data_IF_397823895128
#
_entry.id   IF_397823895128
#
_cell.length_a   1.000
_cell.length_b   1.000
_cell.length_c   1.000
_cell.angle_alpha   90.00
_cell.angle_beta   90.00
_cell.angle_gamma   90.00
#
_symmetry.space_group_name_H-M   'P 1'
#
loop_
_entity.id
_entity.type
_entity.pdbx_description
1 polymer ?
#
# COMPACT_ATOMS: atom_id res chain seq x y z
N UNK A 1 -0.64 4.96 6.51
CA UNK A 1 -0.63 4.62 7.57
C UNK A 1 -0.45 2.58 7.28
N UNK A 2 -1.77 2.26 7.02
CA UNK A 2 -2.06 0.71 6.91
C UNK A 2 -0.67 0.27 5.77
N UNK A 3 -0.64 0.80 4.90
CA UNK A 3 0.56 0.26 3.87
C UNK A 3 1.83 0.34 4.05
N UNK A 4 1.88 1.16 4.87
CA UNK A 4 3.69 1.67 5.46
C UNK A 4 3.91 0.12 6.46
N UNK A 5 2.58 0.12 7.36
CA UNK A 5 2.67 -0.96 8.43
C UNK A 5 2.67 -2.21 8.17
N UNK A 6 1.75 -2.33 6.92
CA UNK A 6 2.33 -3.58 6.16
C UNK A 6 2.73 -4.02 5.51
N UNK A 7 4.01 -3.22 5.11
CA UNK A 7 5.24 -3.66 4.70
C UNK A 7 4.90 -3.50 2.91
N UNK A 8 4.00 -2.66 2.29
CA UNK A 8 3.56 -2.65 1.11
C UNK A 8 3.32 -1.56 0.62
N UNK A 9 3.35 -1.37 -0.77
CA UNK A 9 3.24 -0.24 -1.67
C UNK A 9 2.23 0.11 -1.63
N UNK A 10 1.62 1.17 -1.95
CA UNK A 10 0.11 2.05 -2.31
C UNK A 10 0.43 2.73 -3.68
N UNK A 11 -0.85 2.09 -4.35
CA UNK A 11 -1.16 3.14 -5.55
C UNK A 11 -2.89 4.16 -5.39
N UNK A 12 -2.18 5.45 -5.96
CA UNK A 12 -3.37 6.03 -5.56
C UNK A 12 -3.82 6.50 -6.82
N UNK A 13 -4.77 6.15 -7.15
CA UNK A 13 -5.93 5.88 -8.43
C UNK A 13 -6.35 7.85 -8.32
N UNK A 14 -6.18 9.12 -8.44
CA UNK A 14 -6.50 10.39 -8.31
C UNK A 14 -6.37 11.15 -9.61
N UNK A 15 -7.03 12.37 -9.91
CA UNK A 15 -7.12 13.84 -10.76
C UNK A 15 -5.25 14.37 -10.20
N UNK A 16 -4.50 15.00 -10.64
CA UNK A 16 -3.87 16.17 -10.36
C UNK A 16 -4.10 17.21 -9.22
N UNK A 17 -3.64 17.85 -8.47
CA UNK A 17 -3.60 18.92 -7.51
C UNK A 17 -4.31 18.63 -6.26
N UNK A 18 -4.49 17.18 -6.01
CA UNK A 18 -4.77 16.72 -4.65
C UNK A 18 -3.86 17.05 -3.53
N UNK A 19 -2.93 17.36 -3.33
CA UNK A 19 -2.15 17.81 -2.66
C UNK A 19 -1.12 16.31 -2.01
N UNK A 20 -1.56 15.49 -2.89
CA UNK A 20 -0.30 14.07 -2.23
C UNK A 20 1.10 13.96 -2.13
N UNK A 21 1.70 15.40 -2.56
CA UNK A 21 3.40 15.28 -2.13
C UNK A 21 3.02 15.83 -1.06
N UNK A 22 2.32 16.91 -0.53
CA UNK A 22 2.33 17.60 0.72
C UNK A 22 1.86 15.97 1.94
N UNK A 23 1.29 15.12 1.33
CA UNK A 23 0.66 14.69 2.36
C UNK A 23 1.53 13.23 2.91
N UNK A 24 2.12 12.83 1.42
CA UNK A 24 3.01 12.24 1.34
C UNK A 24 4.31 12.53 1.24
N UNK A 25 5.13 13.37 1.69
CA UNK A 25 6.04 14.21 3.05
C UNK A 25 5.46 14.78 4.05
N UNK A 26 4.64 15.03 4.67
CA UNK A 26 4.51 15.19 5.99
C UNK A 26 4.19 13.53 6.57
N UNK A 27 3.93 12.53 5.76
CA UNK A 27 3.65 11.22 6.31
C UNK A 27 5.51 10.66 6.63
N UNK A 28 6.26 11.03 5.46
CA UNK A 28 7.84 10.70 6.13
C UNK A 28 8.46 11.51 6.87
N UNK A 29 8.19 12.82 6.75
CA UNK A 29 8.64 13.47 7.83
C UNK A 29 8.27 13.10 9.56
N UNK A 30 7.08 12.79 9.69
CA UNK A 30 6.42 12.37 10.97
C UNK A 30 6.83 11.19 11.15
N UNK A 31 7.60 9.86 10.26
CA UNK A 31 7.99 9.03 10.69
C UNK A 31 9.35 9.29 10.67
N UNK A 32 10.15 9.62 10.55
CA UNK A 32 11.47 10.42 10.41
C UNK A 32 12.79 9.43 9.43
N UNK A 33 11.36 8.92 7.96
CA UNK A 33 11.71 8.53 6.59
C UNK A 33 12.14 9.20 5.88
N UNK A 34 13.49 9.02 5.07
CA UNK A 34 14.13 9.60 4.10
C UNK A 34 12.62 9.60 3.07
N UNK A 35 12.72 11.36 2.03
CA UNK A 35 11.44 11.26 1.35
C UNK A 35 12.07 11.67 0.41
N UNK A 36 12.11 10.80 -1.23
CA UNK A 36 12.37 11.12 -2.57
C UNK A 36 10.98 11.24 -3.42
N UNK A 37 11.18 12.11 -4.06
CA UNK A 37 9.65 12.51 -5.24
C UNK A 37 10.49 11.79 -6.42
N UNK A 38 9.73 11.69 -7.13
CA UNK A 38 10.00 11.15 -8.95
C UNK A 38 8.78 11.64 -9.89
N UNK A 39 8.94 12.39 -10.36
CA UNK A 39 7.85 12.50 -11.81
C UNK A 39 8.44 11.21 -13.05
N UNK A 40 7.33 10.76 -13.39
CA UNK A 40 7.27 9.63 -14.81
C UNK A 40 6.56 10.28 -15.91
N UNK A 41 7.63 10.53 -16.30
CA UNK A 41 7.36 11.24 -17.81
C UNK A 41 7.87 10.55 -19.13
N UNK A 42 7.54 10.47 -20.27
CA UNK A 42 7.87 10.03 -21.31
C UNK A 42 9.02 9.45 -21.70
N UNK A 43 9.65 10.36 -21.46
CA UNK A 43 11.38 10.69 -21.91
C UNK A 43 11.94 9.87 -20.73
N UNK A 44 11.73 9.82 -19.52
CA UNK A 44 12.44 9.09 -18.53
C UNK A 44 12.61 7.56 -18.54
N UNK A 45 14.08 7.47 -18.42
CA UNK A 45 15.07 6.09 -18.21
C UNK A 45 14.98 5.44 -16.94
N UNK A 46 14.81 3.83 -17.31
CA UNK A 46 15.28 3.32 -16.24
C UNK A 46 16.37 3.73 -15.49
N UNK A 47 17.49 3.95 -15.79
CA UNK A 47 18.64 4.97 -15.08
C UNK A 47 18.20 6.17 -14.36
N UNK A 48 17.39 6.40 -14.82
CA UNK A 48 16.81 8.01 -14.11
C UNK A 48 15.88 7.49 -12.49
N UNK A 49 15.54 6.37 -13.11
CA UNK A 49 14.74 5.72 -11.44
C UNK A 49 15.78 5.35 -10.51
N UNK A 50 16.72 4.64 -11.17
CA UNK A 50 17.35 2.76 -10.61
C UNK A 50 19.14 4.08 -9.70
N UNK A 51 19.24 5.04 -10.96
CA UNK A 51 20.71 5.59 -10.92
C UNK A 51 21.64 4.85 -12.07
N UNK A 52 23.11 5.44 -12.05
CA UNK A 52 23.54 4.91 -13.17
C UNK A 52 25.29 5.32 -12.52
N UNK A 53 26.40 4.47 -13.08
CA UNK A 53 27.58 5.00 -13.28
C UNK A 53 27.96 6.37 -13.67
N UNK A 54 28.63 7.30 -13.23
CA UNK A 54 28.37 8.68 -13.57
C UNK A 54 30.52 8.34 -14.08
N UNK A 55 30.82 8.84 -14.81
CA UNK A 55 32.59 9.16 -14.91
C UNK A 55 32.79 10.50 -14.04
N UNK A 56 33.59 10.07 -13.25
CA UNK A 56 34.04 10.90 -12.27
C UNK A 56 35.41 11.75 -13.09
N UNK A 57 35.38 12.72 -13.41
CA UNK A 57 36.61 13.43 -14.33
C UNK A 57 37.65 13.63 -13.43
N UNK A 58 37.71 14.34 -11.70
CA UNK A 58 38.61 14.11 -10.74
C UNK A 58 39.54 12.42 -10.52
N UNK A 59 38.90 11.83 -10.46
CA UNK A 59 39.66 10.33 -9.69
C UNK A 59 39.86 9.55 -11.28
N UNK A 60 39.01 9.81 -12.47
CA UNK A 60 39.22 9.02 -13.46
C UNK A 60 38.54 7.82 -13.20
N UNK A 61 37.73 7.89 -12.26
CA UNK A 61 37.03 6.21 -12.40
C UNK A 61 34.95 6.79 -12.51
N UNK A 62 34.43 5.16 -12.64
CA UNK A 62 33.12 5.48 -12.99
C UNK A 62 32.79 4.79 -11.13
N UNK A 63 32.17 5.91 -11.09
CA UNK A 63 31.61 6.12 -9.83
C UNK A 63 29.59 6.11 -9.82
N UNK A 64 29.18 5.17 -8.74
CA UNK A 64 27.96 5.26 -8.87
C UNK A 64 26.98 6.60 -8.27
N UNK A 65 25.75 6.70 -9.37
CA UNK A 65 25.03 7.30 -8.55
C UNK A 65 23.66 7.06 -8.07
N UNK A 66 23.13 6.94 -6.58
CA UNK A 66 22.13 6.21 -6.62
C UNK A 66 20.91 7.15 -7.49
N UNK A 67 19.59 6.31 -8.23
CA UNK A 67 18.82 7.11 -8.30
C UNK A 67 17.53 7.46 -7.28
N UNK A 68 16.74 8.30 -7.25
CA UNK A 68 15.06 8.16 -6.44
C UNK A 68 14.93 6.61 -5.52
N UNK A 69 15.11 5.55 -6.03
CA UNK A 69 14.81 4.78 -5.31
C UNK A 69 15.34 4.43 -4.34
N UNK A 70 16.79 4.74 -4.17
CA UNK A 70 17.67 4.98 -2.83
C UNK A 70 17.18 6.00 -1.63
N UNK A 71 16.05 5.59 -1.02
CA UNK A 71 15.18 6.24 -0.35
C UNK A 71 14.34 5.26 1.00
N UNK A 72 13.71 5.91 1.78
CA UNK A 72 12.65 5.22 2.51
C UNK A 72 11.40 4.83 2.12
N UNK A 73 10.99 6.53 1.69
CA UNK A 73 9.63 6.45 1.12
C UNK A 73 9.57 7.44 -0.65
N UNK A 74 9.09 6.51 -1.29
CA UNK A 74 9.32 7.17 -2.71
C UNK A 74 8.13 7.60 -3.19
N UNK A 75 7.62 8.81 -3.13
CA UNK A 75 6.58 9.34 -4.21
C UNK A 75 6.77 9.36 -5.28
N UNK A 76 6.52 8.32 -6.36
CA UNK A 76 6.34 8.09 -7.91
C UNK A 76 4.93 8.73 -8.76
N UNK A 77 5.06 9.34 -8.87
CA UNK A 77 4.12 10.32 -9.65
C UNK A 77 3.36 10.05 -11.16
N UNK A 78 2.51 9.59 -11.37
CA UNK A 78 1.68 9.53 -12.99
C UNK A 78 2.54 8.17 -13.34
N UNK A 79 2.79 7.19 -12.86
CA UNK A 79 3.83 5.96 -13.45
C UNK A 79 2.94 5.36 -14.81
N UNK A 80 1.60 5.81 -14.61
CA UNK A 80 1.63 5.65 -16.22
C UNK A 80 1.66 6.35 -17.57
N UNK A 81 2.16 7.14 -17.48
CA UNK A 81 3.11 7.69 -18.43
C UNK A 81 4.40 8.09 -19.25
N UNK A 82 4.98 6.95 -18.18
CA UNK A 82 6.00 6.44 -18.91
C UNK A 82 6.41 4.88 -19.54
N UNK A 83 7.14 4.80 -20.90
CA UNK A 83 7.04 3.49 -21.19
C UNK A 83 7.40 2.40 -20.08
N UNK A 84 6.69 0.71 -20.34
CA UNK A 84 7.19 -0.41 -19.38
C UNK A 84 8.32 -0.65 -19.26
N UNK A 85 9.04 -0.43 -19.91
CA UNK A 85 10.72 -0.65 -19.74
C UNK A 85 11.23 0.19 -18.49
N UNK A 86 10.49 1.47 -17.72
CA UNK A 86 10.85 2.65 -17.37
C UNK A 86 10.29 1.82 -15.53
N UNK A 87 9.13 1.65 -16.46
CA UNK A 87 7.78 1.17 -15.03
C UNK A 87 8.07 -0.26 -14.43
N UNK A 88 9.09 -0.85 -15.02
CA UNK A 88 9.79 -2.19 -14.57
C UNK A 88 10.82 -2.34 -13.74
N UNK A 89 11.60 -1.04 -13.74
CA UNK A 89 12.75 -0.87 -13.06
C UNK A 89 11.79 -0.43 -11.51
N UNK A 90 11.54 0.62 -11.62
CA UNK A 90 10.30 0.51 -10.40
C UNK A 90 10.09 -0.86 -9.39
N UNK A 91 8.97 -1.47 -10.88
CA UNK A 91 8.10 -3.02 -9.94
C UNK A 91 9.21 -3.63 -10.01
N UNK A 92 10.53 -3.99 -10.31
CA UNK A 92 11.46 -4.88 -9.82
C UNK A 92 12.05 -4.44 -8.35
N UNK A 93 12.35 -3.10 -8.40
CA UNK A 93 12.48 -2.95 -7.17
C UNK A 93 11.77 -2.49 -5.80
N UNK A 94 10.12 -2.85 -6.16
CA UNK A 94 9.24 -2.54 -5.38
C UNK A 94 9.24 -4.08 -4.77
N UNK A 95 9.73 -5.43 -5.74
CA UNK A 95 9.30 -6.62 -5.40
C UNK A 95 10.65 -7.08 -4.80
N UNK A 96 11.54 -6.66 -5.58
CA UNK A 96 12.91 -7.61 -4.51
C UNK A 96 13.40 -6.58 -3.93
N UNK A 97 12.90 -5.33 -3.16
CA UNK A 97 13.94 -4.09 -2.15
C UNK A 97 15.39 -4.04 -2.55
N UNK A 98 15.51 -4.00 -3.70
CA UNK A 98 17.52 -3.91 -4.27
C UNK A 98 17.24 -3.57 -5.53
N UNK A 99 18.36 -3.21 -6.13
CA UNK A 99 18.26 -2.81 -8.28
C UNK A 99 19.88 -3.57 -8.25
N UNK A 100 19.49 -4.05 -9.47
CA UNK A 100 21.01 -4.54 -9.68
C UNK A 100 21.13 -3.66 -11.55
N UNK A 101 22.21 -2.89 -10.75
CA UNK A 101 23.26 -2.28 -12.36
C UNK A 101 24.60 -2.73 -12.66
N UNK A 102 24.86 -3.07 -13.73
CA UNK A 102 26.30 -3.01 -14.40
C UNK A 102 26.70 -4.41 -13.77
N UNK A 103 25.50 -5.45 -13.28
CA UNK A 103 25.91 -6.66 -12.08
C UNK A 103 26.06 -6.24 -11.31
N UNK A 104 26.26 -5.65 -10.47
CA UNK A 104 26.69 -5.29 -9.03
C UNK A 104 24.99 -4.80 -8.53
N UNK A 105 24.60 -5.64 -7.40
CA UNK A 105 23.04 -5.67 -6.87
C UNK A 105 23.32 -4.80 -5.65
N UNK A 106 22.54 -3.61 -5.49
CA UNK A 106 22.51 -2.67 -4.51
C UNK A 106 21.20 -2.94 -3.72
N UNK A 107 21.13 -3.09 -2.35
CA UNK A 107 20.02 -3.33 -1.67
C UNK A 107 19.31 -2.04 -1.62
N UNK A 108 17.93 -1.31 -1.21
CA UNK A 108 17.76 -0.40 -1.17
C UNK A 108 17.46 -0.25 0.37
N UNK A 109 17.09 1.12 0.90
CA UNK A 109 16.82 1.30 2.43
C UNK A 109 15.63 0.52 3.57
N UNK A 110 15.80 0.64 4.44
CA UNK A 110 15.12 -0.46 4.64
C UNK A 110 14.41 0.46 6.13
N UNK A 111 13.15 0.33 6.38
CA UNK A 111 12.00 0.08 5.14
C UNK A 111 11.55 1.08 3.72
N UNK A 112 11.70 0.22 2.91
CA UNK A 112 11.05 1.05 1.37
C UNK A 112 9.89 0.97 1.65
N UNK A 113 9.31 2.03 0.97
CA UNK A 113 7.85 2.33 0.79
C UNK A 113 7.50 3.03 -0.68
N UNK A 114 6.49 2.47 -1.50
CA UNK A 114 6.34 3.58 -3.03
C UNK A 114 4.82 3.83 -2.92
N UNK A 115 4.60 5.01 -2.65
CA UNK A 115 3.21 5.57 -2.79
C UNK A 115 3.45 6.10 -4.55
N UNK A 116 2.67 5.09 -4.85
CA UNK A 116 3.06 5.46 -6.46
C UNK A 116 1.22 6.55 -7.33
N UNK A 117 1.49 7.07 -8.04
CA UNK A 117 0.09 7.59 -8.63
C UNK A 117 -0.23 7.43 -9.98
N UNK A 118 -1.47 7.49 -10.20
CA UNK A 118 -1.85 6.92 -12.06
C UNK A 118 -2.83 8.07 -11.96
N UNK A 119 -2.96 8.71 -13.21
CA UNK A 119 -3.71 9.07 -13.62
C UNK A 119 -4.61 8.65 -14.81
N UNK A 120 -6.35 8.46 -14.19
CA UNK A 120 -7.25 6.99 -15.08
C UNK A 120 -8.01 7.63 -16.40
N UNK A 121 -7.91 9.43 -16.19
CA UNK A 121 -8.53 10.05 -17.32
C UNK A 121 -7.66 10.64 -18.83
N UNK A 122 -6.20 10.32 -18.91
CA UNK A 122 -5.39 10.57 -20.33
C UNK A 122 -5.63 9.27 -21.09
N UNK A 123 -6.41 9.97 -22.56
CA UNK A 123 -6.42 9.30 -23.47
C UNK A 123 -5.84 9.53 -24.54
N UNK A 124 -4.61 9.76 -24.48
CA UNK A 124 -3.51 10.00 -24.91
C UNK A 124 -2.02 10.24 -24.33
N UNK A 125 -1.03 9.07 -25.10
CA UNK A 125 0.36 9.39 -23.81
C UNK A 125 0.55 8.20 -22.92
N UNK A 126 -0.68 7.61 -22.44
CA UNK A 126 -0.80 6.62 -20.90
C UNK A 126 -0.57 5.21 -21.45
N UNK A 127 0.30 3.76 -20.95
CA UNK A 127 0.74 3.14 -20.58
C UNK A 127 -0.01 2.37 -19.03
N UNK A 128 -1.43 1.59 -19.54
CA UNK A 128 -1.68 1.18 -18.50
C UNK A 128 -0.69 0.09 -17.91
N UNK A 129 -0.86 -0.03 -16.58
CA UNK A 129 -0.19 -1.50 -15.90
C UNK A 129 -1.07 -2.95 -15.83
N UNK A 130 -0.06 -3.34 -16.65
CA UNK A 130 -0.49 -4.87 -16.72
C UNK A 130 -1.03 -5.40 -15.04
N UNK A 131 -2.06 -6.29 -15.17
CA UNK A 131 -2.60 -6.89 -13.99
C UNK A 131 -1.53 -7.30 -13.57
N UNK A 132 -0.93 -8.33 -13.52
CA UNK A 132 0.64 -8.37 -13.05
C UNK A 132 1.02 -7.17 -12.13
N UNK A 133 1.34 -6.73 -12.70
CA UNK A 133 1.96 -5.54 -12.00
C UNK A 133 1.17 -4.78 -11.43
N UNK A 134 0.02 -4.49 -11.08
CA UNK A 134 -0.97 -3.78 -9.99
C UNK A 134 -0.98 -4.80 -8.81
N UNK A 135 -0.50 -5.64 -8.94
CA UNK A 135 -0.96 -6.90 -8.17
C UNK A 135 0.12 -6.57 -6.90
N UNK A 136 1.48 -6.09 -7.53
CA UNK A 136 2.62 -5.70 -6.67
C UNK A 136 1.98 -4.29 -5.58
N UNK A 137 1.01 -3.69 -6.03
CA UNK A 137 0.82 -2.93 -4.83
C UNK A 137 -0.25 -3.64 -3.86
N UNK A 138 0.42 -3.18 -2.54
CA UNK A 138 -0.30 -3.68 -1.68
C UNK A 138 -2.45 -3.27 -1.99
N UNK A 139 -2.16 -1.99 -1.54
CA UNK A 139 -3.26 -1.24 -1.63
C UNK A 139 -3.46 -0.23 -3.06
N UNK A 140 -5.00 -0.10 -3.54
CA UNK A 140 -5.28 0.68 -4.60
C UNK A 140 -6.20 1.94 -4.00
N UNK A 141 -6.21 2.97 -3.70
CA UNK A 141 -7.01 3.64 -2.97
C UNK A 141 -7.33 5.29 -4.26
N UNK A 142 -8.43 5.85 -4.01
CA UNK A 142 -9.28 7.01 -4.41
C UNK A 142 -9.10 8.21 -3.43
N UNK A 143 -8.38 8.59 -3.72
CA UNK A 143 -8.86 10.29 -2.29
C UNK A 143 -10.21 10.65 -2.88
N UNK A 144 -10.27 11.27 -4.02
CA UNK A 144 -11.44 11.53 -4.61
C UNK A 144 -11.28 13.91 -3.86
N UNK A 145 -12.57 14.21 -4.47
CA UNK A 145 -12.44 15.43 -3.51
C UNK A 145 -12.63 15.46 -2.03
N UNK A 146 -12.47 16.68 -1.44
CA UNK A 146 -12.68 16.67 -0.43
C UNK A 146 -14.18 17.52 0.08
N UNK A 147 -14.89 17.44 0.94
CA UNK A 147 -15.95 17.75 1.24
C UNK A 147 -15.68 19.37 1.20
N UNK A 148 -16.56 20.29 0.47
CA UNK A 148 -16.61 21.74 0.07
C UNK A 148 -16.37 22.26 1.28
N UNK A 149 -16.86 21.97 2.26
CA UNK A 149 -16.34 22.69 3.99
C UNK A 149 -15.14 22.55 4.15
N UNK A 150 -14.36 21.26 3.55
CA UNK A 150 -12.98 21.10 4.33
C UNK A 150 -11.91 21.66 2.92
N UNK A 151 -12.34 21.60 1.88
CA UNK A 151 -11.75 22.71 0.66
C UNK A 151 -12.22 24.10 0.91
N UNK A 152 -13.12 24.37 1.48
CA UNK A 152 -13.29 25.75 1.97
C UNK A 152 -12.07 26.19 2.81
N UNK A 153 -12.43 25.44 4.10
CA UNK A 153 -10.99 25.68 5.20
C UNK A 153 -10.12 25.74 4.36
N UNK A 154 -9.66 24.27 3.88
CA UNK A 154 -8.28 24.90 2.97
C UNK A 154 -7.24 25.63 2.72
N UNK A 155 -8.54 26.45 1.51
CA UNK A 155 -8.37 28.22 0.80
C UNK A 155 -8.38 29.22 2.12
N UNK A 156 -9.25 29.10 2.44
CA UNK A 156 -9.36 30.01 3.22
C UNK A 156 -8.03 30.17 4.45
N UNK A 157 -7.62 28.92 4.90
CA UNK A 157 -6.01 28.90 5.91
C UNK A 157 -5.10 29.25 4.22
N UNK A 158 -5.09 29.20 3.42
CA UNK A 158 -4.04 29.61 2.25
C UNK A 158 -4.33 31.12 1.93
N UNK A 159 -5.41 31.38 1.50
CA UNK A 159 -5.65 32.96 1.10
C UNK A 159 -5.19 33.92 2.39
N UNK A 160 -5.46 33.62 3.71
CA UNK A 160 -5.32 34.49 4.84
C UNK A 160 -3.64 34.46 5.59
N UNK A 161 -2.75 33.42 4.29
CA UNK A 161 -1.91 33.53 4.78
C UNK A 161 -1.47 33.09 6.09
N UNK A 162 -2.31 32.56 6.82
CA UNK A 162 -2.21 32.68 8.67
C UNK A 162 -1.74 30.98 9.00
N UNK A 163 -1.18 30.54 7.81
CA UNK A 163 -0.55 28.78 8.31
C UNK A 163 0.68 29.36 7.86
N UNK A 164 1.69 29.14 8.35
CA UNK A 164 3.48 29.23 8.37
C UNK A 164 2.69 27.77 8.14
N UNK A 165 4.04 27.23 7.17
CA UNK A 165 4.26 26.18 6.31
C UNK A 165 4.12 25.00 7.75
N UNK A 166 3.59 24.02 7.82
CA UNK A 166 3.67 23.47 9.36
C UNK A 166 5.51 22.85 9.46
N UNK A 167 5.31 23.13 10.58
CA UNK A 167 6.61 22.58 10.32
C UNK A 167 7.04 21.30 11.60
N UNK A 168 6.42 20.25 10.65
CA UNK A 168 6.40 18.89 11.05
C UNK A 168 7.64 18.07 12.01
N UNK A 169 7.50 17.74 13.12
CA UNK A 169 8.56 16.77 14.18
C UNK A 169 8.31 15.73 13.60
N UNK A 170 9.51 14.53 13.69
CA UNK A 170 9.80 13.74 13.61
C UNK A 170 8.89 12.51 14.78
N UNK A 171 7.99 12.27 14.59
CA UNK A 171 7.64 11.38 16.03
C UNK A 171 8.24 9.84 16.53
N UNK A 172 9.18 9.95 14.86
CA UNK A 172 9.60 8.10 15.34
C UNK A 172 10.55 8.09 13.79
N UNK A 173 11.69 7.14 14.06
CA UNK A 173 12.40 7.36 12.82
C UNK A 173 12.19 5.48 12.43
N UNK A 174 13.55 5.34 11.20
CA UNK A 174 13.25 4.12 10.44
C UNK A 174 13.31 2.62 11.37
N UNK A 175 14.36 2.76 12.58
CA UNK A 175 14.07 1.72 13.61
C UNK A 175 12.61 1.23 14.08
N UNK A 176 12.19 2.83 14.34
CA UNK A 176 10.73 2.58 14.91
C UNK A 176 9.50 1.98 14.29
N UNK A 177 9.72 1.93 13.16
CA UNK A 177 8.81 2.14 11.93
C UNK A 177 8.82 0.67 11.50
N UNK A 178 10.43 -0.03 11.62
CA UNK A 178 10.07 -1.48 11.62
C UNK A 178 9.98 -2.39 12.84
N UNK A 179 10.52 -1.63 13.93
CA UNK A 179 9.17 -2.42 15.28
C UNK A 179 7.69 -2.64 15.18
N UNK A 180 7.20 -1.17 14.15
CA UNK A 180 5.87 -1.14 14.25
C UNK A 180 5.81 -2.51 13.08
N UNK A 181 6.23 -2.23 12.34
CA UNK A 181 5.78 -3.28 11.19
C UNK A 181 5.99 -4.82 12.15
N UNK A 182 7.10 -5.36 13.01
CA UNK A 182 7.36 -6.54 13.69
C UNK A 182 5.97 -6.93 14.78
N UNK A 183 5.83 -5.85 15.23
CA UNK A 183 4.22 -5.36 15.65
C UNK A 183 3.13 -5.78 15.04
N UNK A 184 2.98 -5.43 14.04
CA UNK A 184 1.64 -5.84 13.22
C UNK A 184 1.34 -7.45 13.13
N UNK A 185 2.79 -8.20 12.33
CA UNK A 185 3.07 -9.49 12.54
C UNK A 185 2.52 -10.62 14.10
N UNK A 186 2.72 -9.69 15.07
CA UNK A 186 2.30 -10.28 15.84
C UNK A 186 0.56 -10.48 16.61
N UNK A 187 0.00 -9.67 16.03
CA UNK A 187 -1.65 -9.39 16.27
C UNK A 187 -1.77 -11.07 16.26
N UNK A 188 -2.50 -10.87 17.21
CA UNK A 188 -3.35 -12.30 16.58
C UNK A 188 -4.50 -12.88 15.68
N UNK A 189 -4.49 -14.24 14.82
CA UNK A 189 -5.09 -14.27 13.65
C UNK A 189 -6.14 -15.54 13.97
N UNK A 190 -7.33 -15.58 14.56
CA UNK A 190 -8.29 -16.62 14.43
C UNK A 190 -8.10 -17.69 13.11
N UNK A 191 -8.17 -18.97 13.37
CA UNK A 191 -8.38 -20.21 12.54
C UNK A 191 -9.77 -19.36 11.93
N UNK A 192 -10.93 -18.89 12.06
CA UNK A 192 -12.02 -18.65 11.78
C UNK A 192 -12.26 -17.68 10.45
N UNK A 193 -10.95 -16.61 11.20
CA UNK A 193 -10.75 -15.33 10.13
C UNK A 193 -10.02 -15.80 8.81
N UNK A 194 -9.19 -16.42 9.38
CA UNK A 194 -8.17 -17.34 8.24
C UNK A 194 -9.01 -18.25 6.85
N UNK A 195 -10.17 -18.84 7.49
CA UNK A 195 -11.43 -19.62 6.92
C UNK A 195 -12.11 -18.13 6.12
N UNK A 196 -12.53 -17.39 6.70
CA UNK A 196 -13.35 -16.09 6.15
C UNK A 196 -12.55 -15.61 4.99
N UNK A 197 -11.71 -15.50 5.26
CA UNK A 197 -10.73 -14.59 3.82
C UNK A 197 -10.69 -15.37 3.33
N UNK A 198 -10.24 -16.64 3.26
CA UNK A 198 -10.59 -17.62 1.75
C UNK A 198 -12.15 -17.82 1.33
N UNK A 199 -12.74 -17.84 2.27
CA UNK A 199 -14.04 -17.91 1.62
C UNK A 199 -14.57 -16.42 0.79
N UNK A 200 -13.93 -15.26 0.57
CA UNK A 200 -13.81 -14.22 0.40
C UNK A 200 -13.14 -14.08 -1.09
N UNK A 201 -11.58 -14.56 -0.73
CA UNK A 201 -10.75 -14.78 -2.13
C UNK A 201 -11.68 -16.15 -3.04
N UNK A 202 -12.36 -16.73 -2.55
CA UNK A 202 -13.21 -18.19 -3.68
C UNK A 202 -14.67 -17.78 -3.88
N UNK A 203 -15.28 -16.64 -2.94
CA UNK A 203 -16.57 -15.71 -3.47
C UNK A 203 -15.87 -14.75 -4.99
N UNK A 204 -14.71 -14.28 -4.58
CA UNK A 204 -14.12 -13.56 -5.97
C UNK A 204 -14.11 -14.65 -7.35
N UNK A 205 -13.67 -15.86 -7.18
CA UNK A 205 -13.41 -16.28 -8.41
C UNK A 205 -14.82 -17.57 -8.59
N UNK A 206 -15.68 -17.18 -7.82
CA UNK A 206 -16.50 -17.81 -8.42
C UNK A 206 -17.54 -16.73 -8.83
N UNK A 207 -17.63 -15.72 -8.68
CA UNK A 207 -18.67 -14.61 -8.84
C UNK A 207 -19.18 -14.48 -10.10
N UNK A 208 -20.51 -14.34 -10.84
CA UNK A 208 -20.71 -14.55 -12.27
C UNK A 208 -20.48 -12.91 -12.99
N UNK A 209 -19.65 -12.21 -12.63
CA UNK A 209 -19.36 -11.08 -13.08
C UNK A 209 -17.78 -10.66 -13.28
N UNK A 210 -17.14 -11.48 -12.01
CA UNK A 210 -15.51 -11.60 -12.25
C UNK A 210 -15.16 -12.83 -13.68
N UNK A 211 -14.53 -12.34 -14.13
CA UNK A 211 -13.59 -12.86 -14.77
C UNK A 211 -11.87 -13.47 -14.27
N UNK A 212 -11.41 -12.96 -13.69
CA UNK A 212 -10.19 -13.62 -12.93
C UNK A 212 -10.52 -12.95 -11.60
N UNK A 213 -10.80 -14.23 -10.23
CA UNK A 213 -10.65 -13.24 -9.25
C UNK A 213 -9.36 -13.26 -8.19
N UNK A 214 -9.33 -12.91 -6.95
CA UNK A 214 -8.46 -12.62 -6.74
C UNK A 214 -6.92 -13.23 -6.38
N UNK A 215 -5.89 -13.64 -6.16
CA UNK A 215 -4.71 -14.19 -6.16
C UNK A 215 -4.59 -14.49 -4.73
N UNK A 216 -3.29 -15.54 -4.10
CA UNK A 216 -3.25 -15.62 -2.85
C UNK A 216 -2.73 -14.60 -2.12
N UNK A 217 -2.30 -13.79 -3.33
CA UNK A 217 -1.50 -12.77 -2.33
C UNK A 217 -2.73 -11.41 -2.22
N UNK A 218 -3.82 -11.69 -2.76
CA UNK A 218 -5.11 -10.88 -2.36
C UNK A 218 -5.40 -11.33 -0.76
N UNK A 219 -5.17 -12.61 -0.37
CA UNK A 219 -5.31 -13.34 0.51
C UNK A 219 -4.62 -12.49 2.04
N UNK A 220 -2.89 -13.07 1.78
CA UNK A 220 -2.07 -12.47 2.21
C UNK A 220 -2.11 -10.98 2.91
N UNK A 221 -2.76 -9.65 1.84
CA UNK A 221 -2.80 -8.37 2.22
C UNK A 221 -3.86 -8.29 2.71
N UNK A 222 -5.30 -8.77 2.48
CA UNK A 222 -6.15 -8.82 3.42
C UNK A 222 -6.22 -9.38 5.27
N UNK A 223 -4.82 -9.89 5.22
CA UNK A 223 -4.61 -10.43 6.89
C UNK A 223 -3.46 -9.59 7.20
N UNK A 224 -2.79 -8.78 6.38
CA UNK A 224 -1.77 -7.80 7.01
C UNK A 224 -2.07 -6.69 7.35
N UNK A 225 -2.94 -5.94 6.30
CA UNK A 225 -3.75 -5.19 6.73
C UNK A 225 -4.32 -4.89 7.52
N UNK A 226 -5.17 -5.90 7.77
CA UNK A 226 -6.49 -6.21 8.91
C UNK A 226 -5.20 -6.26 10.29
N UNK A 227 -4.28 -7.00 10.63
CA UNK A 227 -3.31 -7.04 11.27
C UNK A 227 -3.05 -5.34 11.90
N UNK A 228 -2.42 -4.70 10.74
CA UNK A 228 -2.15 -3.16 11.00
C UNK A 228 -3.25 -2.27 11.14
N UNK A 229 -4.39 -2.82 11.34
CA UNK A 229 -5.73 -1.59 11.33
C UNK A 229 -6.05 -2.42 12.70
N UNK A 230 -5.96 -3.22 13.49
CA UNK A 230 -5.97 -3.76 14.73
C UNK A 230 -5.05 -3.43 15.74
N UNK A 231 -3.87 -3.18 15.39
CA UNK A 231 -2.64 -2.45 16.06
C UNK A 231 -3.20 -0.61 15.98
N UNK A 232 -3.40 -0.17 14.63
CA UNK A 232 -4.17 0.89 14.82
C UNK A 232 -5.09 1.41 15.80
N UNK A 233 -6.42 0.49 15.99
CA UNK A 233 -7.39 0.46 16.57
C UNK A 233 -7.01 0.11 18.21
N UNK A 234 -5.63 -0.05 18.52
CA UNK A 234 -5.22 -0.44 20.20
C UNK A 234 -5.30 -2.04 20.32
N UNK A 235 -5.97 -2.71 19.48
CA UNK A 235 -6.08 -4.06 19.66
C UNK A 235 -5.15 -4.80 19.12
N UNK A 236 -4.76 -6.28 19.91
CA UNK A 236 -3.58 -7.44 19.96
C UNK A 236 -4.42 -8.38 18.47
N UNK A 237 -5.76 -8.65 18.12
CA UNK A 237 -6.63 -9.31 18.02
C UNK A 237 -6.93 -9.23 16.41
N UNK A 238 -7.03 -9.64 15.40
CA UNK A 238 -8.15 -9.41 14.17
C UNK A 238 -9.61 -9.79 14.70
N UNK A 239 -10.17 -8.32 13.84
CA UNK A 239 -12.03 -9.16 13.76
C UNK A 239 -11.94 -8.88 12.27
N UNK A 240 -13.52 -9.40 12.22
CA UNK A 240 -14.16 -9.51 10.59
C UNK A 240 -14.02 -8.36 9.91
N UNK A 241 -14.37 -7.50 10.85
CA UNK A 241 -14.78 -5.54 10.14
C UNK A 241 -12.67 -5.24 9.94
N UNK A 242 -11.94 -5.46 10.52
CA UNK A 242 -10.71 -5.05 9.89
C UNK A 242 -11.06 -5.75 8.91
N UNK A 243 -11.11 -6.52 8.49
CA UNK A 243 -10.62 -7.72 7.18
C UNK A 243 -11.53 -7.09 6.36
N UNK A 244 -13.04 -6.39 6.15
CA UNK A 244 -14.12 -5.92 5.67
C UNK A 244 -13.62 -4.81 5.09
N UNK A 245 -12.83 -4.40 5.90
CA UNK A 245 -12.55 -2.55 5.72
C UNK A 245 -11.67 -2.12 4.70
N UNK A 246 -10.58 -3.83 4.85
CA UNK A 246 -9.81 -3.39 3.89
C UNK A 246 -9.83 -4.02 2.81
N UNK A 247 -11.22 -4.61 2.47
CA UNK A 247 -11.73 -5.76 0.95
C UNK A 247 -11.39 -5.11 -0.10
N UNK A 248 -12.08 -3.92 -0.28
CA UNK A 248 -12.19 -3.22 -1.38
C UNK A 248 -10.49 -2.67 -1.99
N UNK A 249 -10.19 -1.76 -1.05
CA UNK A 249 -9.11 -1.40 -1.46
C UNK A 249 -7.45 -2.29 -1.68
N UNK A 250 -7.79 -3.56 -1.09
CA UNK A 250 -6.93 -4.55 -1.16
C UNK A 250 -6.93 -5.53 -2.56
N UNK A 251 -8.45 -5.33 -2.91
CA UNK A 251 -8.41 -6.55 -4.05
C UNK A 251 -9.36 -5.81 -5.21
N UNK A 252 -9.48 -4.87 -5.01
CA UNK A 252 -10.55 -4.48 -5.99
C UNK A 252 -9.55 -3.74 -7.41
N UNK A 253 -8.28 -3.93 -7.65
CA UNK A 253 -7.41 -4.13 -8.49
C UNK A 253 -6.42 -5.22 -8.54
N UNK A 254 -6.91 -6.60 -8.07
CA UNK A 254 -6.76 -8.10 -8.14
C UNK A 254 -7.63 -9.05 -8.94
N UNK A 255 -8.64 -8.01 -9.19
CA UNK A 255 -9.69 -8.85 -9.29
C UNK A 255 -10.32 -7.83 -11.21
N UNK A 256 -10.58 -8.69 -12.06
CA UNK A 256 -10.91 -8.44 -13.54
C UNK A 256 -12.10 -8.97 -13.97
N UNK A 257 -13.05 -7.54 -13.91
CA UNK A 257 -14.52 -7.76 -14.40
C UNK A 257 -14.64 -8.43 -16.00
N UNK A 258 -15.73 -9.28 -16.18
CA UNK A 258 -15.84 -9.39 -17.79
C UNK A 258 -16.20 -8.19 -18.61
N UNK A 259 -15.82 -8.50 -19.74
CA UNK A 259 -16.15 -7.06 -21.02
C UNK A 259 -17.55 -6.88 -20.75
N UNK A 260 -18.84 -6.98 -20.68
CA UNK A 260 -20.03 -6.40 -20.96
C UNK A 260 -20.75 -6.35 -19.73
N UNK A 261 -19.34 -5.37 -18.68
CA UNK A 261 -19.67 -5.05 -17.68
C UNK A 261 -19.40 -3.44 -17.82
N UNK A 262 -18.76 -3.73 -18.77
CA UNK A 262 -17.93 -2.45 -18.98
C UNK A 262 -18.98 -1.11 -19.89
N UNK A 263 -19.96 -1.74 -20.46
CA UNK A 263 -21.10 -0.99 -20.96
C UNK A 263 -22.07 -1.17 -20.23
N UNK A 264 -22.41 -1.37 -18.61
CA UNK A 264 -23.12 -0.71 -17.38
C UNK A 264 -22.56 -0.17 -16.74
N UNK A 265 -21.13 0.42 -16.75
CA UNK A 265 -20.40 1.68 -15.87
C UNK A 265 -20.32 0.73 -14.46
N UNK A 266 -20.22 -0.70 -14.04
CA UNK A 266 -20.09 -1.54 -13.04
C UNK A 266 -18.84 -1.32 -12.74
N UNK A 267 -18.20 -0.90 -11.39
CA UNK A 267 -16.39 -1.42 -11.37
C UNK A 267 -16.00 -2.23 -10.40
N UNK A 268 -14.91 -2.64 -10.55
CA UNK A 268 -14.42 -3.89 -9.22
C UNK A 268 -14.83 -3.21 -7.85
N UNK A 269 -14.56 -1.90 -7.48
CA UNK A 269 -15.29 -1.33 -6.44
C UNK A 269 -16.75 -2.08 -5.76
N UNK A 270 -17.09 -1.58 -6.95
CA UNK A 270 -18.94 -2.32 -6.62
C UNK A 270 -19.41 -3.51 -6.49
N UNK A 271 -18.80 -4.53 -7.13
CA UNK A 271 -19.14 -6.24 -7.53
C UNK A 271 -17.90 -6.33 -5.82
N UNK A 272 -17.13 -6.11 -5.61
CA UNK A 272 -16.09 -6.37 -4.29
C UNK A 272 -17.26 -5.63 -2.97
N UNK A 273 -17.65 -4.21 -3.06
CA UNK A 273 -18.50 -3.84 -1.76
C UNK A 273 -19.91 -5.10 -1.65
N UNK A 274 -20.59 -5.35 -2.73
CA UNK A 274 -21.36 -6.74 -2.63
C UNK A 274 -21.40 -7.47 -2.02
N UNK A 275 -19.74 -7.71 -2.80
CA UNK A 275 -19.53 -9.47 -2.21
C UNK A 275 -19.59 -9.39 -0.65
N UNK A 276 -17.91 -8.54 -0.25
CA UNK A 276 -17.70 -8.52 1.27
C UNK A 276 -19.06 -8.47 1.70
N UNK A 277 -20.33 -7.89 1.50
CA UNK A 277 -21.73 -7.35 2.39
C UNK A 277 -22.51 -9.30 2.19
N UNK A 278 -22.04 -9.84 1.36
CA UNK A 278 -23.00 -10.80 1.41
C UNK A 278 -22.32 -12.13 2.17
N UNK A 279 -20.81 -12.39 2.14
CA UNK A 279 -19.93 -13.05 2.50
C UNK A 279 -20.17 -13.57 3.79
N UNK A 280 -20.70 -14.66 4.91
CA UNK A 280 -21.15 -14.37 6.51
C UNK A 280 -19.92 -14.59 7.32
N UNK A 281 -20.28 -13.64 8.18
CA UNK A 281 -18.62 -13.51 9.22
C UNK A 281 -18.97 -14.67 10.18
N UNK A 282 -17.63 -14.64 9.89
CA UNK A 282 -17.73 -15.68 11.82
C UNK A 282 -17.85 -14.85 12.84
N UNK A 283 -18.50 -15.48 13.95
CA UNK A 283 -18.47 -14.97 15.41
C UNK A 283 -17.18 -15.35 16.28
N UNK A 284 -15.95 -14.51 15.61
CA UNK A 284 -14.83 -14.40 16.60
C UNK A 284 -14.82 -14.15 17.44
N UNK A 285 -14.98 -14.79 18.68
CA UNK A 285 -15.20 -13.92 19.88
C UNK A 285 -13.33 -13.88 20.36
N UNK A 286 -12.88 -13.21 20.83
CA UNK A 286 -11.62 -13.01 21.33
C UNK A 286 -11.21 -14.22 22.23
N UNK A 287 -9.88 -14.91 21.49
CA UNK A 287 -9.22 -15.96 22.32
C UNK A 287 -9.10 -15.72 23.79
N UNK A 288 -9.61 -16.48 24.45
CA UNK A 288 -8.91 -16.67 26.43
C UNK A 288 -8.05 -16.72 26.26
N UNK A 289 -6.85 -15.60 26.75
CA UNK A 289 -5.82 -16.41 26.49
C UNK A 289 -5.84 -17.52 27.09
N UNK A 290 -4.97 -18.93 27.08
CA UNK A 290 -4.30 -20.08 27.48
C UNK A 290 -3.34 -19.97 28.79
N UNK A 291 -3.86 -19.74 29.89
CA UNK A 291 -2.67 -19.15 30.71
C UNK A 291 -3.75 -19.12 32.62
N UNK A 292 -4.85 -19.79 32.46
CA UNK A 292 -5.27 -19.72 34.22
C UNK A 292 -5.93 -20.75 34.34
N UNK A 293 -5.96 -22.55 33.61
CA UNK A 293 -6.88 -23.25 34.42
C UNK A 293 -5.90 -24.86 34.53
N UNK A 294 -4.64 -24.79 35.30
CA UNK A 294 -4.22 -26.00 35.58
C UNK A 294 -3.59 -25.78 37.24
N UNK A 295 -4.15 -25.35 38.61
CA UNK A 295 -3.94 -25.94 39.44
C UNK A 295 -5.16 -26.10 40.81
N UNK A 296 -5.03 -27.18 41.09
CA UNK A 296 -5.66 -27.48 42.40
C UNK A 296 -7.85 -27.44 42.39
N UNK A 297 -7.59 -29.04 41.87
CA UNK A 297 -9.02 -29.39 42.95
C UNK A 297 -8.52 -31.01 43.44
N UNK A 298 -7.33 -31.34 44.41
CA UNK A 298 -7.56 -32.39 44.45
C UNK A 298 -6.98 -32.49 45.87
N UNK A 299 -7.39 -32.26 47.25
CA UNK A 299 -7.25 -32.83 48.43
C UNK A 299 -8.99 -33.34 48.80
N UNK A 300 -9.57 -34.96 49.03
CA UNK A 300 -10.53 -34.73 50.38
C UNK A 300 -10.01 -34.72 51.40
N UNK A 301 -10.30 -34.17 52.77
CA UNK A 301 -10.66 -34.77 53.68
C UNK A 301 -11.27 -35.87 53.96
N UNK A 302 -10.34 -36.41 54.64
CA UNK A 302 -11.52 -37.60 55.24
C UNK A 302 -10.24 -38.78 56.07
#
# INVERSE_FOLDING_TARGET
MLGVLAGGHVLIEDLPGLGKTLLARSFATTLGLEFRRIQFTPDLLPSDVSGAPFYDQRSGEMVFRPGPLFTNLLLADEINRTPPKTQAALLEAMAEAQVSIDGTTRRLPDPFTVIATANPIEYDGTYALPEAQLDRFLLRVRMGYLPAESEARMLRARIDRAAPEAVLQPLADPATVLAMRAAVERVEVADDLVRYVMDLISATRSHPQIQVGASPRGGLALVQLGRARAMLANRDYLTPEDVKSVAVPALAHRVTLKPELWVRQVSADDVLSGLVAEVPTPQTLPGVPLGQDAAVAAVPAS
#
